data_IF_564894680050
#
_entry.id   IF_564894680050
#
_cell.length_a   1.000
_cell.length_b   1.000
_cell.length_c   1.000
_cell.angle_alpha   90.00
_cell.angle_beta   90.00
_cell.angle_gamma   90.00
#
_symmetry.space_group_name_H-M   'P 1'
#
loop_
_entity.id
_entity.type
_entity.pdbx_description
1 polymer ?
#
# COMPACT_ATOMS: atom_id res chain seq x y z
N UNK A 1 -25.70 7.47 -30.02
CA UNK A 1 -24.75 8.74 -29.49
C UNK A 1 -23.33 8.04 -29.78
N UNK A 2 -22.08 8.44 -30.85
CA UNK A 2 -21.22 8.13 -31.30
C UNK A 2 -20.01 7.93 -29.84
N UNK A 3 -19.86 7.18 -29.46
CA UNK A 3 -18.70 7.07 -28.41
C UNK A 3 -17.63 7.11 -28.91
N UNK A 4 -16.95 8.39 -28.36
CA UNK A 4 -15.42 8.65 -28.86
C UNK A 4 -14.87 8.55 -27.75
N UNK A 5 -13.25 8.03 -28.07
CA UNK A 5 -12.21 8.80 -26.76
C UNK A 5 -11.46 9.80 -26.92
N UNK A 6 -11.25 9.89 -25.86
CA UNK A 6 -10.99 11.76 -25.39
C UNK A 6 -9.05 11.54 -24.63
N UNK A 7 -8.41 11.74 -25.33
CA UNK A 7 -6.70 11.75 -24.48
C UNK A 7 -6.63 13.01 -24.50
N UNK A 8 -5.89 13.50 -23.27
CA UNK A 8 -5.91 14.97 -23.25
C UNK A 8 -4.53 14.75 -22.27
N UNK A 9 -3.23 15.56 -22.80
CA UNK A 9 -1.89 15.52 -22.55
C UNK A 9 -1.74 17.00 -22.09
N UNK A 10 -1.52 17.05 -20.51
CA UNK A 10 -1.57 17.97 -19.50
C UNK A 10 0.30 18.57 -18.91
N UNK A 11 0.72 19.32 -19.59
CA UNK A 11 2.24 19.51 -18.83
C UNK A 11 1.69 20.74 -17.59
N UNK A 12 1.51 20.04 -16.45
CA UNK A 12 1.80 20.95 -15.48
C UNK A 12 2.83 21.92 -15.45
N UNK A 13 2.88 22.99 -14.66
CA UNK A 13 3.63 23.91 -14.32
C UNK A 13 3.65 23.30 -12.57
N UNK A 14 4.47 23.42 -12.33
CA UNK A 14 4.88 23.27 -10.86
C UNK A 14 4.75 24.56 -9.75
N UNK A 15 3.63 23.72 -8.79
CA UNK A 15 3.00 24.66 -8.39
C UNK A 15 4.28 25.47 -7.32
N UNK A 16 4.32 27.11 -7.93
CA UNK A 16 5.36 27.57 -6.56
C UNK A 16 6.58 27.73 -7.52
N UNK A 17 6.88 27.29 -8.88
CA UNK A 17 7.47 28.13 -9.49
C UNK A 17 7.54 29.16 -10.34
N UNK A 18 8.34 30.49 -10.68
CA UNK A 18 8.25 31.21 -10.77
C UNK A 18 7.43 31.26 -12.60
N UNK A 19 6.35 32.28 -12.92
CA UNK A 19 5.32 32.25 -13.85
C UNK A 19 5.76 32.25 -14.88
N UNK A 20 6.00 31.24 -15.97
CA UNK A 20 6.58 31.59 -17.32
C UNK A 20 5.49 32.09 -17.97
N UNK A 21 5.12 33.16 -17.97
CA UNK A 21 4.24 33.87 -19.33
C UNK A 21 5.28 33.72 -19.97
N UNK A 22 5.02 33.14 -21.80
CA UNK A 22 5.93 32.98 -22.79
C UNK A 22 6.97 32.40 -23.20
N UNK A 23 7.06 31.23 -23.68
CA UNK A 23 7.72 30.48 -23.85
C UNK A 23 8.17 29.64 -23.51
N UNK A 24 8.29 28.01 -24.75
CA UNK A 24 8.62 27.17 -24.28
C UNK A 24 10.52 26.75 -23.65
N UNK A 25 10.85 27.24 -21.81
CA UNK A 25 11.66 27.14 -21.45
C UNK A 25 12.08 26.82 -20.16
N UNK A 26 10.59 27.15 -19.69
CA UNK A 26 10.70 26.36 -18.23
C UNK A 26 10.46 24.85 -18.16
N UNK A 27 11.32 23.95 -17.43
CA UNK A 27 11.19 22.45 -17.54
C UNK A 27 10.35 22.27 -16.90
N UNK A 28 9.23 21.83 -17.66
CA UNK A 28 7.72 21.18 -17.39
C UNK A 28 8.26 19.87 -16.92
N UNK A 29 7.52 19.75 -16.16
CA UNK A 29 7.20 18.41 -15.48
C UNK A 29 6.92 17.41 -16.67
N UNK A 30 6.94 16.10 -16.31
CA UNK A 30 7.26 15.16 -17.37
C UNK A 30 5.92 14.71 -18.12
N UNK A 31 4.83 15.25 -17.95
CA UNK A 31 3.76 15.27 -18.60
C UNK A 31 2.76 14.18 -17.94
N UNK A 32 1.41 14.45 -17.80
CA UNK A 32 0.62 14.03 -17.42
C UNK A 32 -0.49 13.39 -18.27
N UNK A 33 -0.67 12.27 -18.62
CA UNK A 33 -1.80 11.51 -19.75
C UNK A 33 -2.77 11.29 -19.13
N UNK A 34 -3.39 11.74 -19.37
CA UNK A 34 -5.01 11.39 -18.53
C UNK A 34 -6.09 11.05 -20.35
N UNK A 35 -6.84 9.39 -19.99
CA UNK A 35 -7.20 9.14 -20.98
C UNK A 35 -8.26 8.30 -20.59
N UNK A 36 -9.50 8.72 -20.98
CA UNK A 36 -10.97 8.52 -21.04
C UNK A 36 -11.33 7.42 -22.69
N UNK A 37 -11.58 6.30 -21.73
CA UNK A 37 -11.80 5.14 -22.68
C UNK A 37 -13.26 4.66 -22.86
N UNK A 38 -13.51 4.17 -24.61
CA UNK A 38 -14.88 4.05 -24.40
C UNK A 38 -15.66 2.83 -23.72
N UNK A 39 -14.90 2.11 -22.45
CA UNK A 39 -15.48 1.19 -21.72
C UNK A 39 -15.93 2.11 -20.71
N UNK A 40 -15.84 3.16 -20.40
CA UNK A 40 -15.92 4.14 -18.99
C UNK A 40 -14.63 3.85 -18.45
N UNK A 41 -13.26 3.20 -18.48
CA UNK A 41 -12.47 3.73 -17.50
C UNK A 41 -11.94 4.91 -17.56
N UNK A 42 -11.09 5.44 -16.77
CA UNK A 42 -10.24 6.45 -16.90
C UNK A 42 -8.75 6.14 -16.57
N UNK A 43 -7.46 6.56 -16.87
CA UNK A 43 -6.68 6.06 -16.77
C UNK A 43 -5.65 7.53 -16.90
N UNK A 44 -5.23 7.59 -15.42
CA UNK A 44 -4.31 8.67 -15.04
C UNK A 44 -2.76 7.97 -15.23
N UNK A 45 -2.06 8.05 -15.67
CA UNK A 45 -0.47 8.22 -15.66
C UNK A 45 0.37 9.91 -15.32
N UNK A 46 1.07 9.54 -14.62
CA UNK A 46 2.28 10.69 -14.27
C UNK A 46 3.07 10.14 -15.20
N UNK A 47 4.60 11.80 -15.12
CA UNK A 47 5.70 10.89 -16.01
C UNK A 47 6.23 10.37 -15.15
N UNK A 48 5.86 9.61 -14.21
CA UNK A 48 7.19 8.70 -13.38
C UNK A 48 6.88 7.22 -13.54
N UNK A 49 5.42 6.88 -14.40
CA UNK A 49 4.36 5.77 -14.34
C UNK A 49 4.13 5.47 -13.45
N UNK A 50 3.42 6.31 -12.07
CA UNK A 50 2.46 5.67 -11.19
C UNK A 50 0.93 5.72 -12.35
N UNK A 51 0.02 4.79 -11.72
CA UNK A 51 -1.38 4.84 -12.49
C UNK A 51 -1.90 4.56 -11.81
N UNK A 52 -3.27 5.27 -11.45
CA UNK A 52 -5.05 5.14 -10.99
C UNK A 52 -5.55 4.56 -12.77
N UNK A 53 -6.45 3.17 -12.31
CA UNK A 53 -7.15 2.58 -13.13
C UNK A 53 -8.30 2.28 -12.97
N UNK A 54 -9.24 2.79 -12.77
CA UNK A 54 -10.59 2.54 -13.15
C UNK A 54 -11.32 1.44 -13.75
N UNK A 55 -11.26 0.54 -13.98
CA UNK A 55 -12.25 -0.42 -15.61
C UNK A 55 -13.61 -0.21 -15.64
N UNK A 56 -14.46 0.36 -15.34
CA UNK A 56 -15.82 0.70 -15.06
C UNK A 56 -16.55 -0.34 -15.10
N UNK A 57 -16.06 -1.37 -14.53
CA UNK A 57 -17.02 -2.48 -13.85
C UNK A 57 -16.71 -2.42 -12.10
N UNK A 58 -16.04 -1.44 -11.49
CA UNK A 58 -15.87 -0.93 -9.79
C UNK A 58 -14.93 -1.37 -9.76
N UNK A 59 -14.06 -2.02 -10.62
CA UNK A 59 -12.64 -2.04 -9.85
C UNK A 59 -11.28 -0.59 -10.32
N UNK A 60 -10.93 -1.02 -9.12
CA UNK A 60 -9.61 -0.23 -9.56
C UNK A 60 -8.22 -0.61 -9.11
N UNK A 61 -7.15 -0.36 -10.14
CA UNK A 61 -5.71 -0.67 -9.88
C UNK A 61 -5.08 0.40 -9.59
N UNK A 62 -4.15 0.48 -8.69
CA UNK A 62 -3.45 1.51 -8.78
C UNK A 62 -2.13 1.05 -8.53
N UNK A 63 -0.88 1.69 -9.14
CA UNK A 63 0.50 1.33 -9.26
C UNK A 63 1.26 2.24 -8.90
N UNK A 64 1.82 2.55 -7.63
CA UNK A 64 2.88 3.23 -7.72
C UNK A 64 4.07 3.17 -6.82
N UNK A 65 5.22 3.56 -6.85
CA UNK A 65 6.04 3.56 -5.52
C UNK A 65 5.93 3.64 -4.06
N UNK A 66 5.15 4.66 -3.97
CA UNK A 66 4.68 4.90 -2.54
C UNK A 66 2.83 4.99 -2.99
N UNK A 67 1.94 4.46 -2.11
CA UNK A 67 0.58 5.14 -1.90
C UNK A 67 0.33 5.18 -0.43
N UNK A 68 -0.06 6.56 -0.24
CA UNK A 68 -0.13 6.62 1.49
C UNK A 68 -1.86 7.39 1.32
N UNK A 69 -2.56 7.32 2.47
CA UNK A 69 -4.03 7.67 2.79
C UNK A 69 -4.09 7.97 4.04
N UNK A 70 -4.19 9.74 4.50
CA UNK A 70 -3.87 10.52 5.07
C UNK A 70 -5.43 10.74 5.57
N UNK A 71 -6.44 10.16 6.48
CA UNK A 71 -7.64 9.98 7.17
C UNK A 71 -7.71 9.19 7.89
N UNK A 72 -8.69 10.02 8.83
CA UNK A 72 -9.28 9.39 10.00
C UNK A 72 -9.51 8.12 10.25
N UNK A 73 -10.36 7.42 9.16
CA UNK A 73 -10.39 6.17 8.72
C UNK A 73 -10.25 5.39 7.89
N UNK A 74 -9.66 4.40 7.44
CA UNK A 74 -10.00 3.14 6.33
C UNK A 74 -10.30 1.98 6.52
N UNK A 75 -11.19 1.79 5.69
CA UNK A 75 -11.85 0.53 6.02
C UNK A 75 -11.85 -0.03 4.62
N UNK A 76 -11.57 -1.25 4.67
CA UNK A 76 -11.61 -2.47 3.95
C UNK A 76 -12.67 -3.14 4.12
N UNK A 77 -13.61 -3.79 3.09
CA UNK A 77 -14.81 -4.05 3.01
C UNK A 77 -14.67 -4.98 1.79
N UNK A 78 -14.72 -6.66 1.87
CA UNK A 78 -14.69 -7.55 0.74
C UNK A 78 -15.41 -8.67 1.19
N UNK A 79 -16.68 -8.75 -0.02
CA UNK A 79 -17.37 -10.67 0.05
C UNK A 79 -16.54 -11.68 0.92
N UNK A 80 -15.74 -11.65 0.02
CA UNK A 80 -14.28 -12.76 0.11
C UNK A 80 -12.94 -12.21 0.97
N UNK A 81 -11.72 -12.56 0.54
CA UNK A 81 -10.52 -12.43 1.73
C UNK A 81 -9.93 -11.01 1.32
N UNK A 82 -9.38 -10.70 1.83
CA UNK A 82 -7.84 -9.38 1.88
C UNK A 82 -7.11 -9.63 2.14
N UNK A 83 -6.52 -9.69 1.10
CA UNK A 83 -4.48 -10.29 1.40
C UNK A 83 -3.80 -9.17 1.20
N UNK A 84 -2.76 -9.17 1.62
CA UNK A 84 -1.43 -8.67 1.46
C UNK A 84 -0.29 -9.06 1.32
N UNK A 85 0.05 -8.97 -0.01
CA UNK A 85 1.44 -9.75 -0.51
C UNK A 85 2.51 -8.61 -0.75
N UNK A 86 3.33 -8.61 0.10
CA UNK A 86 4.54 -7.97 -0.28
C UNK A 86 6.18 -8.97 -0.39
N UNK A 87 6.87 -8.33 -1.35
CA UNK A 87 8.07 -9.19 -1.54
C UNK A 87 9.24 -8.83 -0.57
N UNK A 88 8.73 -7.97 0.84
CA UNK A 88 9.41 -7.69 2.00
C UNK A 88 8.68 -7.95 2.75
N UNK A 89 9.00 -6.73 4.33
CA UNK A 89 8.46 -7.25 5.21
C UNK A 89 6.88 -6.26 5.14
N UNK A 90 5.53 -6.61 5.67
CA UNK A 90 4.56 -6.14 5.74
C UNK A 90 4.70 -5.75 7.11
N UNK A 91 4.26 -4.31 7.42
CA UNK A 91 4.41 -4.14 8.95
C UNK A 91 3.58 -2.83 9.04
N UNK A 92 3.18 -2.60 10.48
CA UNK A 92 1.84 -2.09 10.90
C UNK A 92 1.96 -1.95 11.90
N UNK A 93 2.10 -0.17 11.97
CA UNK A 93 2.17 0.86 12.92
C UNK A 93 1.22 0.89 13.47
N UNK A 94 0.95 1.15 15.06
CA UNK A 94 -0.06 1.41 15.58
C UNK A 94 0.43 2.59 16.92
N UNK A 95 -0.34 3.79 16.88
CA UNK A 95 0.02 4.70 18.07
C UNK A 95 -1.12 4.08 19.14
N UNK A 96 -1.57 3.63 18.82
CA UNK A 96 -3.14 2.68 19.95
C UNK A 96 -2.83 1.18 19.29
N UNK A 97 -4.30 0.83 20.13
CA UNK A 97 -4.24 -0.33 19.78
C UNK A 97 -4.35 -1.56 18.56
N UNK A 98 -3.51 -1.92 18.41
CA UNK A 98 -3.74 -3.06 17.59
C UNK A 98 -4.59 -4.18 17.45
N UNK A 99 -5.52 -4.89 16.85
CA UNK A 99 -6.41 -6.20 17.46
C UNK A 99 -7.21 -6.79 16.06
N UNK A 100 -7.09 -7.69 16.59
CA UNK A 100 -8.28 -8.58 15.44
C UNK A 100 -10.09 -9.13 16.07
N UNK A 101 -10.80 -8.32 15.83
CA UNK A 101 -12.04 -8.76 15.98
C UNK A 101 -12.46 -9.27 14.69
N UNK A 102 -13.12 -11.16 15.18
CA UNK A 102 -13.37 -12.14 14.65
C UNK A 102 -14.66 -12.71 14.98
N UNK A 103 -15.11 -13.03 14.35
CA UNK A 103 -16.17 -14.36 15.21
C UNK A 103 -15.78 -15.75 14.67
N UNK A 104 -14.57 -15.82 13.90
CA UNK A 104 -13.83 -17.24 13.50
C UNK A 104 -12.62 -17.36 14.12
N UNK A 105 -11.74 -18.44 14.29
CA UNK A 105 -10.64 -18.63 14.62
C UNK A 105 -9.71 -17.57 13.55
N UNK A 106 -8.73 -17.34 14.64
CA UNK A 106 -7.54 -16.51 14.24
C UNK A 106 -6.32 -17.35 14.43
N UNK A 107 -5.76 -17.77 12.86
CA UNK A 107 -4.46 -18.62 12.35
C UNK A 107 -3.07 -17.42 11.81
N UNK A 108 -2.19 -18.15 12.85
CA UNK A 108 -0.80 -17.14 12.61
C UNK A 108 -0.31 -18.59 12.00
N UNK A 109 0.53 -18.49 10.68
CA UNK A 109 1.26 -19.54 10.10
C UNK A 109 2.74 -18.62 9.86
N UNK A 110 3.87 -18.93 10.25
CA UNK A 110 4.96 -18.14 9.65
C UNK A 110 6.37 -19.19 9.89
N UNK A 111 7.24 -19.37 8.81
CA UNK A 111 8.44 -20.46 8.79
C UNK A 111 9.55 -19.89 9.90
N UNK A 112 9.15 -19.23 10.47
CA UNK A 112 10.19 -18.32 11.51
C UNK A 112 9.68 -17.95 12.66
N UNK A 113 10.33 -16.89 13.39
CA UNK A 113 9.61 -17.03 15.12
C UNK A 113 8.82 -16.32 14.96
N UNK A 114 7.85 -16.17 16.24
CA UNK A 114 6.66 -15.61 16.98
C UNK A 114 6.62 -15.11 18.17
N UNK A 115 7.63 -13.27 18.23
CA UNK A 115 8.12 -13.00 19.03
C UNK A 115 7.10 -11.65 19.63
N UNK A 116 6.71 -11.71 20.42
CA UNK A 116 5.64 -10.74 21.27
C UNK A 116 6.50 -9.56 21.81
N UNK A 117 8.12 -9.76 21.87
CA UNK A 117 8.92 -8.61 22.42
C UNK A 117 8.82 -8.38 23.97
N UNK A 118 7.82 -9.13 24.48
CA UNK A 118 7.73 -8.94 26.27
C UNK A 118 8.39 -10.19 26.43
N UNK A 119 8.76 -11.22 26.26
CA UNK A 119 10.08 -11.75 26.77
C UNK A 119 11.51 -11.61 27.04
N UNK A 120 11.65 -10.77 27.76
CA UNK A 120 13.41 -10.95 27.99
C UNK A 120 13.48 -12.43 28.59
N UNK A 121 14.70 -13.19 28.46
CA UNK A 121 14.66 -14.38 28.69
C UNK A 121 15.16 -14.53 30.24
N UNK A 122 14.99 -15.54 31.14
CA UNK A 122 15.34 -15.51 32.33
C UNK A 122 16.72 -14.98 32.60
N UNK A 123 17.63 -13.98 33.37
CA UNK A 123 18.89 -14.05 33.24
C UNK A 123 19.87 -14.89 34.12
N UNK A 124 18.95 -15.73 34.73
CA UNK A 124 19.57 -17.30 35.78
C UNK A 124 19.08 -18.18 35.26
N UNK A 125 19.84 -19.11 34.48
CA UNK A 125 19.84 -20.48 34.27
C UNK A 125 19.41 -21.00 35.69
N UNK A 126 18.31 -21.88 36.20
CA UNK A 126 18.52 -22.50 37.87
C UNK A 126 19.53 -23.61 37.75
N UNK A 127 20.23 -23.83 38.34
CA UNK A 127 20.96 -24.75 38.74
C UNK A 127 20.76 -26.15 38.53
N UNK A 128 21.21 -27.03 37.48
CA UNK A 128 20.03 -28.19 37.36
C UNK A 128 20.82 -28.94 38.48
N UNK A 129 19.74 -29.79 39.17
CA UNK A 129 20.59 -30.89 40.30
C UNK A 129 21.14 -31.86 39.99
N UNK A 130 22.10 -32.25 39.76
CA UNK A 130 22.80 -33.51 39.46
C UNK A 130 21.69 -34.79 39.75
N UNK A 131 21.67 -35.65 38.62
CA UNK A 131 20.31 -36.50 38.69
C UNK A 131 21.37 -38.22 39.16
N UNK A 132 20.99 -38.77 40.10
CA UNK A 132 21.78 -40.18 40.44
C UNK A 132 21.44 -41.02 39.31
N UNK A 133 22.05 -41.63 38.42
CA UNK A 133 22.21 -43.07 37.98
C UNK A 133 22.08 -44.15 38.94
N UNK A 134 20.83 -44.64 39.24
CA UNK A 134 20.39 -45.76 39.76
C UNK A 134 21.57 -46.87 39.10
N UNK A 135 22.65 -47.36 39.70
CA UNK A 135 23.01 -48.68 38.87
C UNK A 135 22.28 -50.34 39.40
#
# INVERSE_FOLDING_TARGET
>A
MQSGEIIIWTKFQQSGGPTPDAGQGGQGGTGQQIYFKKDGSLTVTDGSGATYLPDGAGNIKVTAKTIQYDCQTFTLVASGDVGIKGSGNVEVKSGGKLGLDTGGAVVVQGHGDVCDGSVTPPSDRPPIDPFEVLR
#
